data_IF_848735969098
#
_entry.id   IF_848735969098
#
_cell.length_a   1.000
_cell.length_b   1.000
_cell.length_c   1.000
_cell.angle_alpha   90.00
_cell.angle_beta   90.00
_cell.angle_gamma   90.00
#
_symmetry.space_group_name_H-M   'P 1'
#
loop_
_entity.id
_entity.type
_entity.pdbx_description
1 polymer ?
#
# COMPACT_ATOMS: atom_id res chain seq x y z
N UNK A 1 29.41 -5.14 -13.33
CA UNK A 1 28.29 -4.86 -12.27
C UNK A 1 27.39 -4.92 -12.69
N UNK A 2 27.02 -6.80 -12.27
CA UNK A 2 25.65 -6.95 -12.41
C UNK A 2 24.35 -6.11 -11.48
N UNK A 3 23.35 -5.64 -12.65
CA UNK A 3 22.20 -5.21 -11.76
C UNK A 3 21.83 -6.40 -11.30
N UNK A 4 21.75 -5.95 -9.61
CA UNK A 4 20.94 -7.27 -8.99
C UNK A 4 19.43 -6.09 -9.29
N UNK A 5 18.31 -7.04 -10.00
CA UNK A 5 16.98 -6.55 -9.71
C UNK A 5 16.87 -5.91 -7.91
N UNK A 6 15.84 -4.97 -7.60
CA UNK A 6 15.98 -4.53 -6.28
C UNK A 6 14.28 -4.64 -6.17
N UNK A 7 13.53 -4.98 -6.84
CA UNK A 7 11.95 -4.90 -7.12
C UNK A 7 11.70 -6.17 -8.35
N UNK A 8 10.39 -7.40 -7.82
CA UNK A 8 9.96 -8.16 -8.36
C UNK A 8 8.63 -7.94 -8.62
N UNK A 9 7.93 -7.53 -9.71
CA UNK A 9 6.78 -7.06 -10.15
C UNK A 9 6.10 -8.57 -10.15
N UNK A 10 5.15 -8.20 -9.88
CA UNK A 10 3.97 -9.47 -10.16
C UNK A 10 2.16 -9.43 -10.04
N UNK A 11 1.67 -10.02 -10.58
CA UNK A 11 0.36 -10.18 -11.14
C UNK A 11 -0.13 -11.23 -10.12
N UNK A 12 -1.36 -10.95 -9.64
CA UNK A 12 -2.00 -12.52 -8.56
C UNK A 12 -2.57 -13.17 -9.93
N UNK A 13 -1.90 -14.60 -9.84
CA UNK A 13 -3.28 -15.30 -10.98
C UNK A 13 -4.31 -16.13 -10.29
N UNK A 14 -5.08 -15.78 -11.49
CA UNK A 14 -5.75 -16.39 -11.41
C UNK A 14 -6.55 -17.64 -10.80
N UNK A 15 -5.70 -18.34 -11.31
CA UNK A 15 -5.67 -19.78 -10.84
C UNK A 15 -4.55 -20.07 -10.06
N UNK A 16 -5.76 -20.88 -8.74
CA UNK A 16 -5.69 -21.60 -7.28
C UNK A 16 -4.51 -22.26 -7.02
N UNK A 17 -4.10 -23.30 -8.25
CA UNK A 17 -2.87 -24.21 -8.40
C UNK A 17 -1.49 -23.28 -8.17
N UNK A 18 -1.17 -21.82 -8.84
CA UNK A 18 -0.38 -21.16 -9.22
C UNK A 18 0.16 -20.44 -7.56
N UNK A 19 -1.05 -20.62 -6.90
CA UNK A 19 -1.04 -19.65 -5.68
C UNK A 19 0.10 -20.32 -4.95
N UNK A 20 0.47 -21.33 -4.54
CA UNK A 20 1.82 -22.28 -3.57
C UNK A 20 3.01 -21.37 -4.32
N UNK A 21 3.06 -21.05 -5.81
CA UNK A 21 4.48 -21.01 -6.11
C UNK A 21 4.49 -19.24 -5.76
N UNK A 22 3.31 -18.69 -5.63
CA UNK A 22 3.43 -17.12 -6.04
C UNK A 22 3.76 -16.94 -3.86
N UNK A 23 3.57 -17.76 -3.07
CA UNK A 23 4.11 -17.83 -1.67
C UNK A 23 5.34 -17.75 -2.01
N UNK A 24 5.92 -19.04 -2.33
CA UNK A 24 7.22 -19.45 -2.53
C UNK A 24 8.38 -18.10 -3.29
N UNK A 25 7.98 -17.63 -4.52
CA UNK A 25 8.43 -16.49 -4.97
C UNK A 25 8.64 -15.51 -4.33
N UNK A 26 7.46 -14.77 -3.59
CA UNK A 26 7.60 -13.85 -2.63
C UNK A 26 8.56 -13.94 -1.57
N UNK A 27 8.21 -15.60 -0.65
CA UNK A 27 9.40 -15.58 0.54
C UNK A 27 10.60 -15.79 -0.09
N UNK A 28 11.06 -16.47 -1.24
CA UNK A 28 12.87 -16.18 -2.05
C UNK A 28 12.86 -14.94 -1.84
N UNK A 29 12.08 -13.93 -2.52
CA UNK A 29 12.16 -12.62 -3.06
C UNK A 29 12.51 -11.50 -1.41
N UNK A 30 11.96 -11.74 -0.46
CA UNK A 30 12.14 -11.50 0.83
C UNK A 30 13.62 -11.95 1.28
N UNK A 31 13.75 -13.50 1.34
CA UNK A 31 15.25 -13.92 1.82
C UNK A 31 16.60 -12.89 0.51
N UNK A 32 16.17 -12.75 -0.70
CA UNK A 32 17.13 -11.82 -1.47
C UNK A 32 17.06 -10.65 -1.34
N UNK A 33 15.79 -9.96 -0.04
CA UNK A 33 16.13 -8.70 0.09
C UNK A 33 15.82 -7.98 -1.16
N UNK A 34 14.91 -8.51 -2.42
CA UNK A 34 13.80 -7.70 -3.48
C UNK A 34 12.91 -7.37 -2.50
N UNK A 35 12.61 -5.95 -3.27
CA UNK A 35 11.23 -5.98 -2.59
C UNK A 35 10.04 -6.21 -3.74
N UNK A 36 8.70 -6.52 -3.15
CA UNK A 36 7.76 -7.15 -4.19
C UNK A 36 6.87 -6.12 -3.81
N UNK A 37 6.14 -5.94 -5.70
CA UNK A 37 4.71 -5.11 -5.76
C UNK A 37 4.13 -6.27 -6.55
N UNK A 38 2.80 -6.74 -5.38
CA UNK A 38 1.56 -7.44 -6.14
C UNK A 38 0.52 -7.05 -6.76
N UNK A 39 0.23 -6.84 -8.00
CA UNK A 39 -0.52 -6.30 -8.42
C UNK A 39 -2.60 -7.30 -8.72
N UNK A 40 -3.09 -6.74 -7.93
CA UNK A 40 -4.39 -7.63 -8.25
C UNK A 40 -5.47 -6.34 -8.89
N UNK A 41 -5.66 -7.15 -9.99
CA UNK A 41 -6.47 -6.08 -11.16
C UNK A 41 -7.69 -6.23 -10.91
N UNK A 42 -8.33 -5.56 -11.04
CA UNK A 42 -10.33 -5.00 -11.11
C UNK A 42 -10.05 -5.55 -12.74
N UNK A 43 -11.22 -6.44 -12.99
CA UNK A 43 -11.25 -7.20 -14.58
C UNK A 43 -12.04 -5.61 -15.30
N UNK A 44 -12.94 -5.01 -14.52
CA UNK A 44 -13.86 -4.00 -15.25
C UNK A 44 -12.98 -2.73 -15.20
N UNK A 45 -12.67 -2.06 -14.25
CA UNK A 45 -11.94 -0.77 -13.47
C UNK A 45 -10.41 -0.86 -14.28
N UNK A 46 -9.55 -2.03 -14.49
CA UNK A 46 -8.26 -1.78 -14.91
C UNK A 46 -7.95 -0.52 -14.01
N UNK A 47 -7.01 0.37 -14.33
CA UNK A 47 -6.23 1.11 -13.74
C UNK A 47 -7.32 2.19 -13.93
N UNK A 48 -7.94 2.85 -14.44
CA UNK A 48 -9.35 3.80 -14.35
C UNK A 48 -8.87 4.90 -15.33
N UNK A 49 -8.85 6.01 -15.13
CA UNK A 49 -8.33 7.17 -15.44
C UNK A 49 -7.10 7.98 -14.89
N UNK A 50 -6.78 6.77 -14.47
CA UNK A 50 -5.23 6.92 -13.16
C UNK A 50 -4.98 8.40 -12.76
N UNK A 51 -6.13 9.35 -12.26
CA UNK A 51 -6.07 10.15 -11.59
C UNK A 51 -6.13 10.51 -10.17
N UNK A 52 -6.44 8.93 -9.32
CA UNK A 52 -6.33 9.48 -7.89
C UNK A 52 -5.69 7.94 -7.47
N UNK A 53 -4.87 8.24 -7.00
CA UNK A 53 -4.68 6.75 -5.87
C UNK A 53 -4.59 6.74 -4.32
N UNK A 54 -5.33 6.15 -3.67
CA UNK A 54 -5.06 5.90 -2.43
C UNK A 54 -4.02 5.19 -1.80
N UNK A 55 -3.04 5.46 -0.63
CA UNK A 55 -2.17 4.92 -0.22
C UNK A 55 -2.90 4.38 1.16
N UNK A 56 -2.75 3.22 1.34
CA UNK A 56 -2.76 2.39 2.80
C UNK A 56 -2.28 2.45 3.76
N UNK A 57 -1.94 3.31 4.66
CA UNK A 57 -0.89 2.87 5.95
C UNK A 57 -1.68 1.96 7.14
N UNK A 58 -0.86 1.07 7.16
CA UNK A 58 -1.16 -0.28 8.30
C UNK A 58 -1.16 0.64 9.43
N UNK A 59 -1.80 -0.15 10.62
CA UNK A 59 -2.10 0.11 11.96
C UNK A 59 -0.53 -0.12 12.69
N UNK A 60 -0.43 1.41 12.85
CA UNK A 60 0.40 1.80 14.17
C UNK A 60 0.42 1.56 15.39
N UNK A 61 -1.08 1.64 15.82
CA UNK A 61 -1.11 1.80 17.25
C UNK A 61 -0.72 0.67 18.21
N UNK A 62 -0.67 1.00 19.51
CA UNK A 62 -1.26 2.48 20.16
C UNK A 62 -1.00 3.84 20.02
N UNK A 63 0.25 3.69 19.59
CA UNK A 63 1.25 5.02 20.24
C UNK A 63 1.51 5.86 18.58
N UNK A 64 1.21 5.20 17.65
CA UNK A 64 1.39 5.88 16.30
C UNK A 64 2.76 6.52 15.87
N UNK A 65 3.79 6.18 16.79
CA UNK A 65 5.28 6.72 16.62
C UNK A 65 5.85 6.68 15.27
N UNK A 66 6.02 8.05 15.20
CA UNK A 66 7.15 7.89 13.78
C UNK A 66 8.79 7.75 13.84
N UNK A 67 8.71 6.42 13.41
CA UNK A 67 10.48 5.90 13.93
C UNK A 67 10.97 6.54 11.98
N UNK A 68 12.35 6.55 12.32
CA UNK A 68 13.38 6.94 11.13
C UNK A 68 13.32 6.01 9.86
N UNK A 69 13.01 4.82 10.42
CA UNK A 69 13.10 3.48 9.40
C UNK A 69 11.51 2.97 9.17
N UNK A 70 10.81 3.24 8.11
CA UNK A 70 9.08 2.32 7.88
C UNK A 70 9.33 1.46 6.87
N UNK A 71 10.47 -0.03 8.43
CA UNK A 71 10.50 -0.70 7.38
C UNK A 71 9.50 -2.04 6.84
N UNK A 72 7.96 -1.44 6.99
CA UNK A 72 6.92 -1.73 6.28
C UNK A 72 6.04 -1.19 5.48
N UNK A 73 6.35 -0.01 4.81
CA UNK A 73 5.98 0.83 4.18
C UNK A 73 6.30 1.86 3.31
N UNK A 74 7.88 1.97 3.17
CA UNK A 74 8.70 2.55 2.72
C UNK A 74 8.94 2.63 0.99
N UNK A 75 8.66 1.22 0.89
CA UNK A 75 8.07 0.71 -0.98
C UNK A 75 7.02 1.17 -1.47
N UNK A 76 5.66 1.28 -0.28
CA UNK A 76 4.14 1.57 -0.92
C UNK A 76 4.73 3.05 -1.02
N UNK A 77 4.70 3.89 -0.15
CA UNK A 77 5.07 5.36 -0.19
C UNK A 77 5.90 5.83 -1.11
N UNK A 78 6.82 5.17 -1.55
CA UNK A 78 7.57 4.96 -2.97
C UNK A 78 7.18 5.38 -4.26
N UNK A 79 6.24 3.95 -4.27
CA UNK A 79 5.55 3.56 -5.60
C UNK A 79 4.61 4.44 -5.37
N UNK A 80 3.54 4.85 -4.33
CA UNK A 80 2.61 5.75 -4.43
C UNK A 80 2.94 7.13 -4.97
N UNK A 81 4.31 7.69 -4.72
CA UNK A 81 4.86 9.08 -4.78
C UNK A 81 5.06 8.80 -6.85
N UNK A 82 5.61 7.54 -6.71
CA UNK A 82 6.28 7.58 -8.37
C UNK A 82 4.88 7.45 -9.38
N UNK A 83 4.12 6.61 -9.15
CA UNK A 83 2.87 6.35 -9.71
C UNK A 83 2.09 7.89 -9.78
N UNK A 84 1.95 8.60 -9.28
CA UNK A 84 0.93 9.79 -8.78
C UNK A 84 1.96 10.76 -9.64
N UNK A 85 3.35 10.46 -9.65
CA UNK A 85 4.21 11.85 -10.36
C UNK A 85 4.03 11.73 -12.32
N UNK A 86 3.73 10.19 -12.52
CA UNK A 86 4.10 9.79 -13.78
C UNK A 86 2.42 9.68 -14.39
N UNK A 87 1.42 9.61 -13.24
CA UNK A 87 0.29 10.00 -13.98
C UNK A 87 -0.88 11.03 -13.48
N UNK A 88 0.73 12.25 -13.16
CA UNK A 88 -0.77 13.37 -12.86
C UNK A 88 -1.82 13.08 -11.86
N UNK A 89 -1.58 12.54 -10.83
CA UNK A 89 -2.54 11.90 -10.31
C UNK A 89 -2.93 12.52 -8.59
N UNK A 90 -3.59 12.55 -7.84
CA UNK A 90 -4.21 12.94 -6.88
C UNK A 90 -3.76 11.98 -5.84
N UNK A 91 -3.13 12.36 -4.54
CA UNK A 91 -2.83 11.19 -3.58
C UNK A 91 -3.64 11.30 -2.14
N UNK A 92 -3.96 10.18 -1.78
CA UNK A 92 -4.22 10.79 -0.39
C UNK A 92 -4.04 9.25 0.32
N UNK A 93 -3.41 9.66 1.43
CA UNK A 93 -3.15 8.67 2.22
C UNK A 93 -4.10 8.92 3.79
N UNK A 94 -4.51 6.92 3.58
CA UNK A 94 -5.42 6.78 4.57
C UNK A 94 -4.89 5.82 5.60
N UNK A 95 -5.43 5.95 6.81
CA UNK A 95 -5.16 4.92 7.63
C UNK A 95 -6.50 4.91 8.14
N UNK A 96 -6.76 3.34 8.78
CA UNK A 96 -7.97 3.52 10.19
C UNK A 96 -7.33 3.08 11.79
N UNK A 97 -8.27 3.46 12.36
CA UNK A 97 -8.27 3.21 13.85
C UNK A 97 -8.89 2.36 13.96
N UNK A 98 -8.63 1.81 14.90
CA UNK A 98 -10.33 0.44 15.87
C UNK A 98 -10.66 1.63 17.76
N UNK A 99 -9.81 2.83 17.85
CA UNK A 99 -10.00 3.45 18.95
C UNK A 99 -10.18 4.61 18.39
N UNK A 100 -10.99 5.03 19.06
CA UNK A 100 -11.48 6.98 18.62
C UNK A 100 -10.06 7.60 19.57
N UNK A 101 -9.78 7.51 20.40
CA UNK A 101 -8.63 7.75 21.08
C UNK A 101 -7.48 7.68 20.54
N UNK A 102 -7.35 6.81 19.13
CA UNK A 102 -5.89 6.89 18.57
C UNK A 102 -5.96 8.28 17.57
N UNK A 103 -7.30 8.45 17.19
CA UNK A 103 -7.18 9.47 15.89
C UNK A 103 -6.23 10.63 15.69
N UNK A 104 -6.27 11.55 16.77
CA UNK A 104 -5.71 12.54 17.26
C UNK A 104 -3.69 12.21 16.80
N UNK A 105 -3.82 10.96 17.17
CA UNK A 105 -2.20 10.40 16.80
C UNK A 105 -2.21 10.06 15.36
N UNK A 106 -2.77 9.19 15.01
CA UNK A 106 -2.78 8.65 13.61
C UNK A 106 -2.85 9.93 12.30
N UNK A 107 -3.85 10.88 12.58
CA UNK A 107 -3.37 12.03 12.13
C UNK A 107 -2.58 12.75 12.39
N UNK A 108 -1.93 12.96 12.99
CA UNK A 108 -0.70 13.61 13.45
C UNK A 108 0.52 12.93 12.88
N UNK A 109 0.58 11.20 12.54
CA UNK A 109 1.35 10.36 12.14
C UNK A 109 1.22 10.74 10.33
N UNK A 110 -0.09 10.83 9.96
CA UNK A 110 0.08 11.02 8.44
C UNK A 110 0.46 12.00 7.85
N UNK A 111 0.01 12.99 8.50
CA UNK A 111 0.86 14.44 8.11
C UNK A 111 2.24 14.59 8.33
N UNK A 112 3.00 14.27 9.39
CA UNK A 112 3.82 14.02 9.11
C UNK A 112 4.87 13.32 8.32
N UNK A 113 4.14 12.14 8.28
CA UNK A 113 4.45 11.24 6.91
C UNK A 113 4.56 12.09 5.40
N UNK A 114 3.56 12.63 5.29
CA UNK A 114 3.41 13.36 4.13
C UNK A 114 4.27 14.76 4.08
N UNK A 115 4.70 15.35 4.97
CA UNK A 115 6.00 16.22 5.26
C UNK A 115 7.17 15.92 4.94
N UNK A 116 7.54 14.65 5.63
CA UNK A 116 9.09 14.02 5.77
C UNK A 116 9.06 12.99 4.18
N UNK A 117 8.36 12.39 4.07
CA UNK A 117 8.50 11.90 2.27
C UNK A 117 8.10 12.62 1.10
N UNK A 118 8.06 14.33 1.28
CA UNK A 118 8.26 15.21 0.66
C UNK A 118 6.87 14.92 -0.47
N UNK A 119 5.79 14.82 -0.10
CA UNK A 119 4.29 14.30 -0.81
C UNK A 119 4.15 15.80 -1.11
N UNK A 120 3.35 15.81 -2.27
CA UNK A 120 2.88 17.33 -2.97
C UNK A 120 1.60 17.88 -1.32
N UNK A 121 1.43 19.05 -1.44
CA UNK A 121 0.76 19.72 -0.59
C UNK A 121 -0.41 19.77 -0.88
N UNK A 122 -1.13 19.13 -1.83
CA UNK A 122 -2.38 18.83 -1.60
C UNK A 122 -2.34 17.30 -1.53
N UNK A 123 -1.97 16.65 -1.29
CA UNK A 123 -1.97 15.75 -0.71
C UNK A 123 -2.79 15.39 0.60
N UNK A 124 -4.00 14.46 0.72
CA UNK A 124 -4.94 14.36 1.44
C UNK A 124 -4.96 13.27 2.55
N UNK A 125 -4.72 13.84 3.63
CA UNK A 125 -4.20 12.41 5.17
C UNK A 125 -5.95 12.21 5.49
N UNK A 126 -6.20 11.31 5.51
CA UNK A 126 -7.28 10.68 6.46
C UNK A 126 -7.19 9.85 7.03
N UNK A 127 -8.12 10.24 8.44
CA UNK A 127 -8.16 8.48 9.57
C UNK A 127 -9.41 8.23 9.56
N UNK A 128 -9.75 7.13 9.36
CA UNK A 128 -10.89 6.15 9.48
C UNK A 128 -11.53 6.13 11.13
N UNK A 129 -12.67 6.15 11.30
CA UNK A 129 -12.81 5.34 12.28
C UNK A 129 -13.64 3.90 12.54
N UNK A 130 -13.47 2.69 13.62
CA UNK A 130 -13.59 1.41 13.14
C UNK A 130 -12.87 0.84 12.20
N UNK A 131 -13.84 -0.61 11.85
CA UNK A 131 -13.07 -1.52 10.93
C UNK A 131 -12.74 -1.56 9.39
N UNK A 132 -11.38 -2.21 8.95
CA UNK A 132 -11.01 -1.75 8.04
C UNK A 132 -11.76 -2.20 6.95
N UNK A 133 -12.10 -3.19 7.01
CA UNK A 133 -13.27 -3.59 5.88
C UNK A 133 -14.33 -3.09 5.92
N UNK A 134 -15.17 -2.44 6.75
CA UNK A 134 -16.27 -1.16 6.47
C UNK A 134 -15.90 -0.40 5.82
N UNK A 135 -14.49 0.21 6.24
CA UNK A 135 -14.10 1.29 5.71
C UNK A 135 -13.28 1.56 4.38
N UNK A 136 -12.85 0.12 4.34
CA UNK A 136 -12.62 0.09 2.79
C UNK A 136 -13.81 0.10 1.63
N UNK A 137 -14.62 -0.58 1.92
CA UNK A 137 -15.89 -0.25 0.90
C UNK A 137 -16.48 1.60 1.06
N UNK A 138 -16.22 2.16 1.85
CA UNK A 138 -16.91 3.47 1.98
C UNK A 138 -15.35 4.57 2.19
N UNK A 139 -13.97 3.91 1.81
CA UNK A 139 -13.29 5.13 1.19
C UNK A 139 -13.70 5.86 -0.21
N UNK A 140 -12.57 6.88 -0.47
CA UNK A 140 -12.40 7.77 -1.31
C UNK A 140 -12.55 6.72 -2.27
N UNK A 141 -13.48 7.06 -3.82
CA UNK A 141 -13.00 6.90 -4.54
C UNK A 141 -11.60 6.48 -5.40
N UNK A 142 -10.49 6.21 -5.82
CA UNK A 142 -9.69 5.81 -6.43
C UNK A 142 -8.89 4.85 -7.41
N UNK A 143 -8.37 4.94 -8.67
CA UNK A 143 -8.05 4.44 -9.77
C UNK A 143 -7.20 3.31 -9.35
N UNK A 144 -5.93 3.05 -7.93
CA UNK A 144 -5.27 2.67 -7.81
C UNK A 144 -5.47 2.38 -5.99
N UNK A 145 -5.58 1.63 -5.54
CA UNK A 145 -5.55 1.51 -3.97
C UNK A 145 -4.02 0.52 -3.66
N UNK A 146 -3.27 0.99 -3.00
CA UNK A 146 -1.89 0.30 -2.60
C UNK A 146 -1.85 0.29 -0.76
N UNK A 147 -1.30 -1.14 -1.02
CA UNK A 147 -1.30 -1.35 0.66
C UNK A 147 -0.45 -2.18 0.63
N UNK A 148 0.56 -2.57 2.25
CA UNK A 148 1.62 -3.50 2.59
C UNK A 148 0.75 -4.82 2.38
N UNK A 149 1.66 -6.08 1.79
CA UNK A 149 1.29 -6.93 1.94
C UNK A 149 1.24 -7.87 2.85
N UNK A 150 0.30 -8.30 3.56
CA UNK A 150 -0.26 -9.33 4.74
C UNK A 150 1.54 -10.27 4.69
N UNK A 151 1.43 -10.25 5.79
CA UNK A 151 2.47 -11.39 6.10
C UNK A 151 2.28 -12.63 5.84
N UNK A 152 0.70 -13.55 6.24
CA UNK A 152 0.01 -14.54 5.54
C UNK A 152 -0.32 -13.86 4.36
N UNK A 153 -0.12 -14.57 3.21
CA UNK A 153 -0.87 -13.92 1.93
C UNK A 153 -1.72 -15.09 1.43
N UNK A 154 -3.15 -14.46 1.92
CA UNK A 154 -4.28 -15.10 1.38
C UNK A 154 -4.92 -14.35 0.43
N UNK A 155 -4.78 -14.97 -0.95
CA UNK A 155 -5.34 -14.58 -2.70
C UNK A 155 -6.51 -13.95 -1.96
N UNK A 156 -7.91 -14.94 -1.85
CA UNK A 156 -9.44 -14.56 -0.68
C UNK A 156 -9.53 -13.12 -0.37
N UNK A 157 -8.51 -12.68 0.34
CA UNK A 157 -8.06 -11.45 1.42
C UNK A 157 -7.91 -10.40 0.29
N UNK A 158 -7.03 -10.87 -0.61
CA UNK A 158 -6.43 -9.46 -1.67
C UNK A 158 -7.87 -9.40 -2.22
N UNK A 159 -8.63 -10.36 -3.03
CA UNK A 159 -9.62 -10.46 -4.07
C UNK A 159 -10.63 -9.78 -3.42
N UNK A 160 -11.12 -9.89 -1.61
CA UNK A 160 -11.88 -9.27 -1.09
C UNK A 160 -11.96 -7.83 -1.06
N UNK A 161 -10.50 -7.46 -0.91
CA UNK A 161 -10.01 -5.73 -0.98
C UNK A 161 -10.23 -5.32 -2.18
N UNK A 162 -9.76 -5.69 -3.41
CA UNK A 162 -9.86 -5.04 -4.51
C UNK A 162 -11.76 -5.38 -4.84
N UNK A 163 -12.27 -5.96 -4.70
CA UNK A 163 -13.74 -5.69 -4.86
C UNK A 163 -14.77 -4.80 -4.27
N UNK A 164 -13.75 -4.79 -2.89
CA UNK A 164 -14.57 -4.03 -2.12
C UNK A 164 -14.20 -2.47 -1.93
N UNK A 165 -13.38 -1.94 -2.81
CA UNK A 165 -12.94 -0.78 -3.08
C UNK A 165 -13.23 -0.59 -4.66
N UNK A 166 -13.56 -1.79 -5.05
CA UNK A 166 -13.87 -1.52 -6.33
C UNK A 166 -12.62 -1.01 -7.73
N UNK A 167 -11.51 -1.17 -7.43
CA UNK A 167 -10.41 -0.36 -7.71
C UNK A 167 -9.19 -2.00 -8.09
N UNK A 168 -8.53 -1.18 -8.85
CA UNK A 168 -7.12 -2.56 -8.75
C UNK A 168 -6.86 -1.78 -7.31
N UNK A 169 -5.63 -3.35 -6.71
CA UNK A 169 -4.95 -3.21 -5.47
C UNK A 169 -3.41 -3.76 -6.14
N UNK A 170 -2.82 -2.46 -5.33
CA UNK A 170 -1.00 -2.91 -5.58
C UNK A 170 -0.55 -3.11 -3.93
N UNK A 171 -0.41 -4.42 -3.90
CA UNK A 171 0.00 -4.96 -2.65
C UNK A 171 1.86 -4.96 -2.42
N UNK A 172 2.16 -4.64 -1.29
CA UNK A 172 3.70 -3.74 -1.43
C UNK A 172 4.58 -4.65 -0.05
N UNK A 173 5.63 -5.45 -0.72
CA UNK A 173 6.58 -6.37 0.33
C UNK A 173 8.05 -5.14 0.57
N UNK A 174 8.70 -4.45 1.47
CA UNK A 174 9.68 -4.05 1.41
C UNK A 174 10.68 -4.73 1.49
N UNK A 175 11.54 -4.54 0.94
CA UNK A 175 13.23 -5.36 0.76
C UNK A 175 13.74 -5.10 2.69
N UNK A 176 13.68 -3.91 2.75
CA UNK A 176 14.36 -3.57 4.05
C UNK A 176 15.50 -2.69 3.60
N UNK A 177 15.39 -1.99 2.57
CA UNK A 177 17.44 -1.22 1.64
C UNK A 177 16.32 0.20 1.55
N UNK A 178 15.02 -0.16 1.24
CA UNK A 178 14.51 1.09 0.57
C UNK A 178 14.03 2.52 1.99
N UNK A 179 14.11 3.75 1.59
CA UNK A 179 13.51 4.45 2.35
C UNK A 179 13.18 5.82 1.76
N UNK A 180 11.60 5.80 2.27
CA UNK A 180 10.79 7.31 1.93
C UNK A 180 11.22 8.37 2.58
N UNK A 181 12.07 8.41 3.51
CA UNK A 181 12.04 9.42 4.29
C UNK A 181 13.86 9.88 3.68
N UNK A 182 13.76 10.75 2.98
CA UNK A 182 14.75 11.87 2.88
C UNK A 182 15.00 12.78 3.16
#
# INVERSE_FOLDING_TARGET
SFFRPNLLFLELPKDKETHHNLKVVIHEAKRQRMGVALLVRHETAGLGRRSRINLWIPDQGPNWKMKMEFREIDLSVLLAYRMMDRWDAKLSVIASVNQKSEKVKAETFLNRLVDLARLPADTIALVADGDFGTYASNAPQADLNIFSLPEDLDPEYLWSLRDATGASCLFTQDSGDESALA
#
